data_IF_518663624294
#
_entry.id   IF_518663624294
#
_cell.length_a   1.000
_cell.length_b   1.000
_cell.length_c   1.000
_cell.angle_alpha   90.00
_cell.angle_beta   90.00
_cell.angle_gamma   90.00
#
_symmetry.space_group_name_H-M   'P 1'
#
loop_
_entity.id
_entity.type
_entity.pdbx_description
1 polymer ?
#
# COMPACT_ATOMS: atom_id res chain seq x y z
N UNK A 1 -23.90 25.62 0.29
CA UNK A 1 -22.46 26.27 -0.02
C UNK A 1 -21.78 25.76 -1.19
N UNK A 2 -21.73 26.31 -1.80
CA UNK A 2 -20.59 25.84 -3.32
C UNK A 2 -19.25 26.55 -2.57
N UNK A 3 -18.15 25.72 -3.09
CA UNK A 3 -16.94 25.61 -3.16
C UNK A 3 -16.46 25.72 -4.77
N UNK A 4 -15.13 26.47 -4.51
CA UNK A 4 -14.65 26.26 -6.21
C UNK A 4 -12.84 25.47 -5.77
N UNK A 5 -13.17 24.94 -6.64
CA UNK A 5 -11.42 23.82 -6.57
C UNK A 5 -10.51 23.79 -7.58
N UNK A 6 -9.52 24.01 -7.75
CA UNK A 6 -8.44 23.73 -8.60
C UNK A 6 -8.16 22.25 -8.83
N UNK A 7 -8.62 21.98 -9.89
CA UNK A 7 -8.56 20.39 -9.98
C UNK A 7 -7.23 19.59 -10.48
N UNK A 8 -6.41 19.15 -9.64
CA UNK A 8 -4.95 18.64 -9.68
C UNK A 8 -5.26 17.26 -10.47
N UNK A 9 -3.94 16.80 -10.30
CA UNK A 9 -3.55 15.32 -10.73
C UNK A 9 -3.44 14.35 -9.76
N UNK A 10 -2.97 15.09 -8.65
CA UNK A 10 -3.35 14.41 -7.26
C UNK A 10 -4.30 14.14 -6.91
N UNK A 11 -5.00 12.75 -6.83
CA UNK A 11 -6.24 13.03 -6.47
C UNK A 11 -6.96 13.43 -5.16
N UNK A 12 -5.83 13.17 -4.33
CA UNK A 12 -6.37 13.81 -3.01
C UNK A 12 -6.86 15.13 -2.61
N UNK A 13 -6.19 15.89 -3.59
CA UNK A 13 -6.17 17.57 -3.39
C UNK A 13 -7.96 18.16 -4.78
N UNK A 14 -8.67 16.72 -5.07
CA UNK A 14 -9.66 17.67 -5.05
C UNK A 14 -10.86 16.70 -4.08
N UNK A 15 -10.35 16.24 -3.47
CA UNK A 15 -11.55 15.78 -2.59
C UNK A 15 -11.41 16.72 -1.33
N UNK A 16 -9.93 16.95 -0.49
CA UNK A 16 -9.92 17.57 0.54
C UNK A 16 -11.09 18.47 1.00
N UNK A 17 -11.40 19.58 -0.05
CA UNK A 17 -12.07 20.80 0.13
C UNK A 17 -13.49 20.50 0.61
N UNK A 18 -13.99 19.45 -0.37
CA UNK A 18 -15.29 18.55 -0.37
C UNK A 18 -15.81 17.79 1.12
N UNK A 19 -14.14 17.33 1.63
CA UNK A 19 -14.23 16.39 3.08
C UNK A 19 -14.57 17.53 3.71
N UNK A 20 -14.00 18.53 3.99
CA UNK A 20 -13.71 19.38 4.98
C UNK A 20 -14.74 20.96 5.05
N UNK A 21 -15.32 20.63 3.94
CA UNK A 21 -16.70 22.34 4.09
C UNK A 21 -18.33 21.45 3.64
N UNK A 22 -18.46 19.99 3.54
CA UNK A 22 -19.37 19.25 2.96
C UNK A 22 -20.52 20.41 2.41
N UNK A 23 -19.97 20.68 0.83
CA UNK A 23 -20.88 21.49 0.28
C UNK A 23 -21.88 20.74 -0.50
N UNK A 24 -22.44 21.69 -1.43
CA UNK A 24 -23.68 21.42 -2.01
C UNK A 24 -23.64 21.17 -3.02
N UNK A 25 -22.54 22.27 -3.73
CA UNK A 25 -21.95 22.17 -5.10
C UNK A 25 -20.46 22.27 -5.22
N UNK A 26 -19.68 21.63 -5.97
CA UNK A 26 -18.33 22.19 -6.82
C UNK A 26 -18.20 22.53 -7.63
N UNK A 27 -17.47 23.32 -7.75
CA UNK A 27 -16.91 23.90 -9.46
C UNK A 27 -15.51 23.66 -9.73
N UNK A 28 -15.10 22.78 -10.19
CA UNK A 28 -13.35 22.32 -11.03
C UNK A 28 -13.34 23.31 -11.73
N UNK A 29 -12.15 24.01 -11.35
CA UNK A 29 -11.61 24.25 -12.39
C UNK A 29 -9.87 24.04 -12.82
N UNK A 30 -9.56 23.37 -14.33
CA UNK A 30 -8.62 22.97 -14.75
C UNK A 30 -8.46 22.82 -16.26
N UNK A 31 -7.14 22.48 -16.42
CA UNK A 31 -7.08 22.78 -17.55
C UNK A 31 -7.01 21.37 -18.68
N UNK A 32 -7.31 20.46 -18.08
CA UNK A 32 -8.30 18.85 -18.89
C UNK A 32 -9.24 20.03 -20.13
N UNK A 33 -9.26 19.21 -21.14
CA UNK A 33 -10.53 18.97 -21.74
C UNK A 33 -11.77 18.60 -21.02
N UNK A 34 -12.94 19.02 -21.20
CA UNK A 34 -14.41 18.80 -20.64
C UNK A 34 -14.23 17.53 -21.15
N UNK A 35 -14.47 16.88 -22.24
CA UNK A 35 -14.48 15.57 -22.78
C UNK A 35 -13.36 15.00 -22.03
N UNK A 36 -12.09 14.73 -21.59
CA UNK A 36 -11.28 14.51 -20.76
C UNK A 36 -11.43 14.02 -19.49
N UNK A 37 -11.86 15.08 -18.64
CA UNK A 37 -12.56 15.45 -17.19
C UNK A 37 -14.17 14.54 -17.30
N UNK A 38 -14.85 14.51 -17.98
CA UNK A 38 -16.19 13.86 -17.78
C UNK A 38 -16.05 12.19 -18.36
N UNK A 39 -15.27 12.03 -19.43
CA UNK A 39 -14.85 10.31 -19.74
C UNK A 39 -14.00 9.90 -18.79
N UNK A 40 -12.93 10.31 -18.08
CA UNK A 40 -11.77 9.63 -17.41
C UNK A 40 -11.74 9.88 -16.38
N UNK A 41 -12.41 11.25 -15.44
CA UNK A 41 -12.06 11.63 -14.02
C UNK A 41 -13.07 11.75 -13.22
N UNK A 42 -14.08 12.43 -13.53
CA UNK A 42 -15.57 12.26 -13.04
C UNK A 42 -16.09 11.05 -12.64
N UNK A 43 -16.27 10.29 -13.74
CA UNK A 43 -16.87 8.70 -13.14
C UNK A 43 -15.99 8.54 -11.99
N UNK A 44 -14.43 8.11 -11.63
CA UNK A 44 -13.64 8.15 -10.48
C UNK A 44 -14.33 8.68 -9.25
N UNK A 45 -14.06 9.65 -9.68
CA UNK A 45 -14.21 10.37 -8.49
C UNK A 45 -15.90 10.62 -8.35
N UNK A 46 -16.60 10.20 -8.78
CA UNK A 46 -18.30 10.22 -8.29
C UNK A 46 -18.25 8.81 -7.61
N UNK A 47 -17.62 7.89 -8.26
CA UNK A 47 -17.74 6.62 -7.66
C UNK A 47 -16.91 6.46 -6.23
N UNK A 48 -16.13 7.14 -5.96
CA UNK A 48 -15.62 7.99 -4.77
C UNK A 48 -16.46 8.33 -3.76
N UNK A 49 -17.03 9.50 -4.22
CA UNK A 49 -17.80 10.62 -3.48
C UNK A 49 -18.91 9.74 -2.90
N UNK A 50 -19.77 9.12 -3.72
CA UNK A 50 -21.10 8.16 -3.77
C UNK A 50 -20.66 7.13 -1.96
N UNK A 51 -19.09 6.51 -2.70
CA UNK A 51 -18.69 6.00 -1.17
C UNK A 51 -19.13 6.49 0.44
N UNK A 52 -18.93 8.03 0.15
CA UNK A 52 -17.98 8.73 1.21
C UNK A 52 -19.54 9.45 1.41
N UNK A 53 -20.81 9.03 1.10
CA UNK A 53 -21.77 9.91 1.15
C UNK A 53 -22.41 11.09 0.25
N UNK A 54 -21.75 11.46 -0.55
CA UNK A 54 -21.53 12.69 -1.47
C UNK A 54 -22.27 12.57 -2.37
N UNK A 55 -23.60 11.56 -2.65
CA UNK A 55 -24.24 11.82 -4.03
C UNK A 55 -25.06 12.39 -4.43
N UNK A 56 -25.05 13.36 -3.72
CA UNK A 56 -26.34 14.37 -4.06
C UNK A 56 -25.40 15.48 -4.58
N UNK A 57 -24.15 15.46 -4.34
CA UNK A 57 -23.59 16.42 -4.78
C UNK A 57 -23.39 17.05 -6.19
N UNK A 58 -23.79 18.27 -6.28
CA UNK A 58 -23.75 19.18 -7.72
C UNK A 58 -22.07 19.09 -8.27
N UNK A 59 -21.82 18.59 -9.10
CA UNK A 59 -19.85 18.56 -9.85
C UNK A 59 -20.18 19.38 -11.03
N UNK A 60 -19.85 20.75 -11.16
CA UNK A 60 -19.21 21.38 -12.29
C UNK A 60 -18.21 21.42 -12.87
N UNK A 61 -17.74 21.36 -14.30
CA UNK A 61 -16.33 21.49 -14.30
C UNK A 61 -15.62 23.12 -15.27
N UNK A 62 -14.98 23.62 -14.95
CA UNK A 62 -15.22 24.50 -16.22
C UNK A 62 -13.25 24.74 -16.43
N UNK A 63 -13.44 24.05 -17.67
CA UNK A 63 -12.09 24.05 -18.62
C UNK A 63 -11.50 25.60 -18.68
N UNK A 64 -10.07 25.57 -18.32
CA UNK A 64 -9.29 27.07 -18.57
C UNK A 64 -8.53 26.55 -19.19
N UNK A 65 -7.52 27.61 -20.64
CA UNK A 65 -6.28 27.39 -20.82
C UNK A 65 -5.50 27.77 -20.44
N UNK A 66 -4.56 26.44 -20.41
CA UNK A 66 -3.10 25.97 -19.15
C UNK A 66 -2.30 27.38 -19.29
N UNK A 67 -2.25 28.27 -20.53
CA UNK A 67 -1.33 29.03 -21.32
C UNK A 67 -1.94 30.29 -21.44
N UNK A 68 -3.45 31.08 -20.99
CA UNK A 68 -3.85 32.22 -21.16
C UNK A 68 -4.64 32.78 -20.09
N UNK A 69 -3.50 34.04 -19.52
CA UNK A 69 -3.92 34.07 -18.08
C UNK A 69 -5.24 34.94 -18.49
N UNK A 70 -5.59 35.74 -19.52
CA UNK A 70 -6.68 36.14 -19.95
C UNK A 70 -8.12 35.49 -20.06
N UNK A 71 -7.48 34.32 -20.39
CA UNK A 71 -8.76 32.97 -20.49
C UNK A 71 -9.22 32.52 -19.07
N UNK A 72 -8.20 32.35 -17.86
CA UNK A 72 -8.42 31.83 -16.68
C UNK A 72 -8.66 33.41 -15.76
N UNK A 73 -8.84 34.41 -16.00
CA UNK A 73 -9.62 35.46 -15.27
C UNK A 73 -10.61 35.74 -16.04
N UNK A 74 -11.30 35.56 -16.85
CA UNK A 74 -12.54 35.63 -18.14
C UNK A 74 -13.57 34.52 -17.14
N UNK A 75 -13.44 33.17 -17.03
CA UNK A 75 -13.71 32.48 -16.62
C UNK A 75 -14.06 32.30 -15.17
N UNK A 76 -12.69 33.02 -14.07
CA UNK A 76 -13.31 33.10 -12.76
C UNK A 76 -14.37 34.02 -12.58
N UNK A 77 -14.02 35.40 -13.34
CA UNK A 77 -15.36 36.18 -13.25
C UNK A 77 -16.54 35.94 -13.39
N UNK A 78 -17.06 35.00 -14.88
CA UNK A 78 -18.27 34.27 -15.02
C UNK A 78 -18.42 33.35 -13.72
N UNK A 79 -17.79 32.90 -13.35
CA UNK A 79 -18.50 31.97 -12.16
C UNK A 79 -19.01 32.60 -10.96
N UNK A 80 -18.20 33.83 -11.09
CA UNK A 80 -18.50 34.85 -9.74
C UNK A 80 -19.92 35.70 -10.02
N UNK A 81 -19.73 35.89 -11.23
CA UNK A 81 -20.85 37.39 -11.62
C UNK A 81 -22.45 36.18 -12.08
N UNK A 82 -22.16 34.96 -11.83
CA UNK A 82 -23.17 34.00 -12.08
C UNK A 82 -24.28 33.73 -10.54
N UNK A 83 -23.45 34.26 -9.08
CA UNK A 83 -23.77 34.02 -7.95
C UNK A 83 -23.34 35.20 -6.85
N UNK A 84 -24.13 36.05 -7.44
CA UNK A 84 -23.68 37.20 -6.89
C UNK A 84 -24.51 37.43 -5.29
N UNK A 85 -23.94 37.57 -4.23
CA UNK A 85 -24.03 37.71 -3.10
C UNK A 85 -23.58 36.37 -1.82
N UNK A 86 -23.09 35.42 -2.76
CA UNK A 86 -21.97 34.56 -1.65
C UNK A 86 -20.99 34.51 -1.59
N UNK A 87 -20.42 34.35 -0.40
CA UNK A 87 -18.71 34.00 -0.22
C UNK A 87 -18.17 32.92 -0.76
N UNK A 88 -17.48 33.54 -1.82
CA UNK A 88 -16.75 31.91 -2.73
C UNK A 88 -15.61 31.38 -1.73
N UNK A 89 -15.65 30.38 -1.44
CA UNK A 89 -14.33 29.26 -0.60
C UNK A 89 -14.17 29.05 -1.42
N UNK A 90 -12.86 29.06 -2.34
CA UNK A 90 -11.52 29.22 -2.91
C UNK A 90 -10.79 27.90 -2.32
N UNK A 91 -10.59 26.31 -2.71
CA UNK A 91 -9.43 25.73 -2.34
C UNK A 91 -8.33 26.21 -2.82
N UNK A 92 -7.13 25.87 -2.43
CA UNK A 92 -5.67 26.27 -3.78
C UNK A 92 -4.79 25.38 -2.92
N UNK A 93 -5.30 24.28 -2.42
CA UNK A 93 -4.42 23.02 -2.56
C UNK A 93 -3.60 22.47 -3.37
N UNK A 94 -4.57 22.11 -4.74
CA UNK A 94 -3.78 21.88 -6.13
C UNK A 94 -4.00 23.11 -6.91
N UNK A 95 -3.84 22.39 -8.26
CA UNK A 95 -3.84 23.16 -9.19
C UNK A 95 -2.72 23.98 -10.23
N UNK A 96 -2.63 24.50 -11.19
CA UNK A 96 -1.70 25.21 -11.61
C UNK A 96 -1.18 26.35 -11.25
N UNK A 97 0.07 26.94 -11.71
CA UNK A 97 0.80 27.62 -11.44
C UNK A 97 -0.07 28.98 -11.91
N UNK A 98 -0.32 28.87 -13.34
CA UNK A 98 -0.97 29.89 -14.16
C UNK A 98 -1.93 30.23 -13.32
N UNK A 99 -2.56 29.70 -12.83
CA UNK A 99 -4.27 29.53 -12.99
C UNK A 99 -4.08 30.20 -10.87
N UNK A 100 -3.31 29.69 -9.82
CA UNK A 100 -2.96 30.13 -8.23
C UNK A 100 -2.96 31.59 -8.83
N UNK A 101 -2.07 32.08 -9.72
CA UNK A 101 -1.51 33.55 -10.34
C UNK A 101 -2.70 34.25 -10.01
N UNK A 102 -3.27 33.64 -11.10
CA UNK A 102 -4.55 34.52 -11.71
C UNK A 102 -5.80 34.14 -10.41
N UNK A 103 -5.75 33.56 -9.53
CA UNK A 103 -6.92 33.72 -8.29
C UNK A 103 -5.85 34.53 -7.44
N UNK A 104 -4.63 34.45 -7.50
CA UNK A 104 -4.30 35.67 -6.77
C UNK A 104 -4.67 37.15 -7.14
N UNK A 105 -4.58 37.32 -8.05
CA UNK A 105 -4.88 38.78 -8.76
C UNK A 105 -6.11 38.79 -8.22
N UNK A 106 -7.28 38.12 -8.79
CA UNK A 106 -9.06 38.06 -8.30
C UNK A 106 -8.84 38.56 -7.16
N UNK A 107 -8.24 37.81 -5.89
CA UNK A 107 -8.97 38.08 -4.73
C UNK A 107 -8.86 38.98 -4.31
N UNK A 108 -7.52 40.32 -5.08
CA UNK A 108 -7.11 41.29 -4.13
C UNK A 108 -8.42 42.44 -4.90
N UNK A 109 -9.07 42.28 -6.11
CA UNK A 109 -9.89 42.90 -6.26
C UNK A 109 -11.46 42.73 -5.70
N UNK A 110 -11.87 41.59 -5.27
CA UNK A 110 -12.61 40.94 -4.94
C UNK A 110 -12.44 39.99 -3.43
N UNK A 111 -12.97 41.12 -2.29
CA UNK A 111 -13.03 40.71 -1.01
C UNK A 111 -14.05 39.86 -0.35
N UNK A 112 -15.08 39.35 -1.03
CA UNK A 112 -15.63 38.21 -1.33
C UNK A 112 -15.36 36.81 -1.54
N UNK A 113 -14.10 36.89 -2.04
CA UNK A 113 -13.22 35.43 -2.44
C UNK A 113 -13.00 35.29 -1.31
N UNK A 114 -12.73 34.12 -0.91
CA UNK A 114 -11.73 33.44 0.48
C UNK A 114 -11.28 32.13 0.06
N UNK A 115 -9.95 32.61 0.25
CA UNK A 115 -9.02 31.13 -0.36
C UNK A 115 -8.59 30.93 0.86
N UNK A 116 -8.64 29.01 0.35
CA UNK A 116 -8.16 28.29 1.73
C UNK A 116 -7.04 27.14 1.16
N UNK A 117 -6.41 27.03 1.77
CA UNK A 117 -5.32 25.85 1.65
C UNK A 117 -5.34 24.61 2.20
N UNK A 118 -5.78 23.63 2.61
CA UNK A 118 -6.11 22.17 3.16
C UNK A 118 -4.37 21.68 2.91
N UNK A 119 -4.17 20.96 4.37
CA UNK A 119 -2.90 20.12 4.46
C UNK A 119 -3.52 18.89 4.74
N UNK A 120 -3.88 18.23 3.99
CA UNK A 120 -4.24 16.80 4.66
C UNK A 120 -3.07 15.88 5.36
N UNK A 121 -1.73 15.90 5.58
CA UNK A 121 -0.20 15.55 5.95
C UNK A 121 -0.77 16.23 7.84
N UNK A 122 -1.25 17.50 7.62
CA UNK A 122 -0.97 18.57 8.90
C UNK A 122 -2.39 18.25 9.69
N UNK A 123 -3.54 17.74 9.04
CA UNK A 123 -4.97 18.26 9.18
C UNK A 123 -4.86 19.88 9.74
N UNK A 124 -4.76 20.65 8.62
CA UNK A 124 -4.81 22.10 9.03
C UNK A 124 -5.29 22.76 8.05
N UNK A 125 -6.68 23.29 7.83
CA UNK A 125 -6.57 24.67 7.07
C UNK A 125 -6.11 26.02 7.02
N UNK A 126 -5.59 26.47 6.40
CA UNK A 126 -5.18 27.76 6.36
C UNK A 126 -6.04 28.72 5.51
N UNK A 127 -6.49 29.78 5.95
CA UNK A 127 -7.55 31.06 5.10
C UNK A 127 -6.26 32.41 4.99
N UNK A 128 -6.48 32.59 3.70
CA UNK A 128 -5.46 33.46 3.26
C UNK A 128 -6.43 35.01 3.10
N UNK A 129 -6.72 35.80 4.09
CA UNK A 129 -7.11 36.87 3.98
C UNK A 129 -6.27 37.67 4.28
N UNK A 130 -5.83 39.41 3.74
CA UNK A 130 -5.17 40.04 4.18
C UNK A 130 -5.16 40.45 5.86
N UNK A 131 -6.09 39.84 6.10
CA UNK A 131 -6.62 40.44 7.87
C UNK A 131 -5.96 39.43 8.46
N UNK A 132 -6.21 38.03 8.58
CA UNK A 132 -5.79 37.36 9.55
C UNK A 132 -4.92 35.86 9.01
N UNK A 133 -3.59 35.60 9.56
CA UNK A 133 -2.79 34.49 9.40
C UNK A 133 -3.51 33.17 10.50
N UNK A 134 -4.72 32.95 10.31
CA UNK A 134 -5.31 32.10 11.22
C UNK A 134 -5.16 30.89 10.45
N UNK A 135 -4.10 29.39 10.97
CA UNK A 135 -4.25 28.41 10.58
C UNK A 135 -5.35 27.75 11.88
N UNK A 136 -6.35 27.13 11.24
CA UNK A 136 -6.85 26.70 12.04
C UNK A 136 -6.60 24.75 12.22
N UNK A 137 -6.57 24.48 13.11
CA UNK A 137 -6.67 22.44 12.84
C UNK A 137 -8.21 22.25 12.37
N UNK A 138 -8.32 21.53 11.64
CA UNK A 138 -9.47 20.81 10.50
C UNK A 138 -9.10 19.25 10.92
N UNK A 139 -10.49 19.15 12.22
CA UNK A 139 -10.45 17.58 12.22
C UNK A 139 -11.04 17.10 11.24
N UNK A 140 -10.93 16.52 9.73
CA UNK A 140 -11.14 16.30 8.79
C UNK A 140 -11.70 14.38 9.48
N UNK A 141 -12.72 14.44 9.82
CA UNK A 141 -13.33 12.80 10.12
C UNK A 141 -13.00 11.97 8.89
N UNK A 142 -12.24 12.43 7.54
CA UNK A 142 -11.92 11.42 7.14
C UNK A 142 -10.79 10.65 6.49
N UNK A 143 -11.33 9.32 6.62
CA UNK A 143 -10.70 7.64 6.89
C UNK A 143 -11.36 7.07 5.26
N UNK A 144 -9.96 7.23 4.67
CA UNK A 144 -10.21 5.38 3.58
C UNK A 144 -9.81 4.54 4.22
N UNK A 145 -10.52 3.59 3.49
CA UNK A 145 -10.35 1.91 3.46
C UNK A 145 -9.06 2.19 2.18
N UNK A 146 -8.51 0.90 1.95
CA UNK A 146 -7.50 0.38 1.68
C UNK A 146 -7.72 0.46 0.28
N UNK A 147 -9.20 0.00 0.39
CA UNK A 147 -9.99 -0.10 -1.13
C UNK A 147 -10.60 1.37 -1.92
N UNK A 148 -11.05 2.03 -1.14
CA UNK A 148 -11.26 3.64 -1.09
C UNK A 148 -9.74 4.70 -1.42
N UNK A 149 -9.02 4.43 -1.19
CA UNK A 149 -7.80 4.93 -1.62
C UNK A 149 -7.11 4.59 -3.49
N UNK A 150 -7.15 3.21 -3.31
CA UNK A 150 -6.72 2.42 -4.44
C UNK A 150 -8.25 3.06 -5.52
N UNK A 151 -8.97 3.26 -5.40
CA UNK A 151 -10.20 3.81 -5.80
C UNK A 151 -10.05 5.30 -6.41
N UNK A 152 -9.78 5.92 -5.68
CA UNK A 152 -9.78 7.46 -5.61
C UNK A 152 -8.27 7.62 -7.16
N UNK A 153 -7.16 6.66 -7.40
CA UNK A 153 -6.99 6.50 -8.44
C UNK A 153 -6.82 5.76 -9.36
N UNK A 154 -8.02 5.14 -9.13
CA UNK A 154 -8.63 4.65 -10.45
C UNK A 154 -8.22 3.03 -10.91
N UNK A 155 -7.99 2.61 -9.46
CA UNK A 155 -7.64 1.36 -9.54
C UNK A 155 -8.60 0.24 -8.31
N UNK A 156 -8.27 -0.86 -8.52
CA UNK A 156 -9.27 -1.80 -7.63
C UNK A 156 -8.07 -3.13 -7.02
N UNK A 157 -9.00 -3.65 -6.14
CA UNK A 157 -8.42 -4.72 -5.85
C UNK A 157 -8.60 -6.22 -6.46
N UNK A 158 -8.12 -6.83 -7.02
CA UNK A 158 -7.87 -8.42 -7.41
C UNK A 158 -7.99 -9.29 -6.17
N UNK A 159 -7.11 -9.01 -5.15
CA UNK A 159 -6.92 -9.87 -4.19
C UNK A 159 -6.54 -9.25 -2.79
N UNK A 160 -7.12 -9.87 -2.05
CA UNK A 160 -6.23 -9.38 -0.59
C UNK A 160 -6.95 -10.31 0.81
N UNK A 161 -6.05 -10.46 1.85
CA UNK A 161 -6.29 -11.14 3.13
C UNK A 161 -6.26 -9.77 3.93
N UNK A 162 -7.15 -10.64 5.29
CA UNK A 162 -7.42 -9.57 6.22
C UNK A 162 -8.54 -8.72 5.96
N UNK A 163 -9.47 -9.16 4.90
CA UNK A 163 -10.65 -8.95 5.02
C UNK A 163 -11.66 -9.76 4.16
N UNK A 164 -12.88 -10.37 4.62
CA UNK A 164 -13.70 -11.23 4.18
C UNK A 164 -14.10 -10.60 2.62
N UNK A 165 -14.57 -9.50 2.41
CA UNK A 165 -14.82 -8.98 1.16
C UNK A 165 -14.07 -9.08 -0.26
N UNK A 166 -12.62 -9.43 0.19
CA UNK A 166 -12.01 -9.83 -0.80
C UNK A 166 -11.43 -11.49 -0.86
N UNK A 167 -11.23 -11.79 -2.01
CA UNK A 167 -10.41 -13.47 -2.36
C UNK A 167 -9.33 -13.32 -1.61
N UNK A 168 -9.09 -14.02 -0.86
CA UNK A 168 -7.91 -14.30 0.23
C UNK A 168 -7.57 -15.39 0.39
N UNK A 169 -6.60 -16.08 0.63
CA UNK A 169 -6.03 -17.77 0.92
C UNK A 169 -5.79 -17.69 2.72
N UNK A 170 -6.49 -16.92 3.55
CA UNK A 170 -6.02 -16.70 5.02
C UNK A 170 -7.32 -16.36 5.68
N UNK A 171 -7.21 -16.64 6.68
CA UNK A 171 -8.30 -16.46 7.96
C UNK A 171 -7.81 -16.00 9.05
N UNK A 172 -7.55 -15.18 9.63
CA UNK A 172 -6.90 -14.50 10.78
C UNK A 172 -7.81 -15.10 11.84
N UNK A 173 -8.28 -16.09 12.00
CA UNK A 173 -8.70 -16.55 13.77
C UNK A 173 -7.42 -16.65 14.72
N UNK A 174 -7.98 -17.01 15.96
CA UNK A 174 -7.52 -16.93 16.95
C UNK A 174 -5.89 -18.13 17.09
N UNK A 175 -6.02 -18.94 16.51
CA UNK A 175 -5.39 -20.63 16.02
C UNK A 175 -4.33 -20.23 15.14
N UNK A 176 -4.66 -19.54 13.99
CA UNK A 176 -3.86 -19.21 13.18
C UNK A 176 -3.18 -17.60 13.27
N UNK A 177 -3.73 -17.01 14.28
CA UNK A 177 -2.79 -15.86 14.80
C UNK A 177 -1.69 -16.35 15.39
N UNK A 178 -2.15 -17.56 16.38
CA UNK A 178 -0.75 -18.23 17.60
C UNK A 178 -0.03 -19.42 16.67
N UNK A 179 -0.14 -20.12 15.25
CA UNK A 179 0.92 -20.35 14.99
C UNK A 179 1.32 -19.43 13.89
N UNK A 180 1.31 -18.30 13.53
CA UNK A 180 1.99 -17.45 13.07
C UNK A 180 2.87 -16.81 14.08
N UNK A 181 3.38 -16.57 15.43
CA UNK A 181 3.46 -16.34 16.61
C UNK A 181 4.72 -17.64 16.81
N UNK A 182 3.69 -18.03 16.80
CA UNK A 182 5.31 -19.78 16.92
C UNK A 182 6.04 -19.58 15.86
N UNK A 183 5.65 -19.54 14.47
CA UNK A 183 6.50 -19.82 13.35
C UNK A 183 7.53 -18.70 13.26
N UNK A 184 7.13 -17.62 13.67
CA UNK A 184 7.91 -16.31 13.82
C UNK A 184 9.21 -16.39 14.66
N UNK A 185 8.75 -16.90 16.06
CA UNK A 185 9.86 -17.28 16.93
C UNK A 185 10.65 -18.23 16.68
N UNK A 186 10.36 -19.17 15.67
CA UNK A 186 10.92 -20.35 14.89
C UNK A 186 12.05 -19.69 14.02
N UNK A 187 11.47 -18.68 13.30
CA UNK A 187 12.07 -18.07 12.26
C UNK A 187 13.22 -17.04 12.80
N UNK A 188 12.88 -16.48 14.20
CA UNK A 188 13.73 -15.07 14.88
C UNK A 188 14.85 -15.80 15.38
N UNK A 189 14.74 -17.09 16.07
CA UNK A 189 15.49 -17.44 16.82
C UNK A 189 16.68 -19.10 15.97
N UNK A 190 15.87 -19.12 15.60
CA UNK A 190 17.09 -20.47 14.41
C UNK A 190 17.20 -21.71 15.55
N UNK A 191 17.82 -22.95 15.27
CA UNK A 191 18.27 -23.54 15.60
C UNK A 191 19.48 -23.73 16.86
N UNK A 192 19.34 -23.82 18.01
CA UNK A 192 20.38 -23.22 19.09
C UNK A 192 21.60 -24.36 18.56
N UNK A 193 21.64 -25.75 18.11
CA UNK A 193 22.81 -25.77 16.85
C UNK A 193 23.42 -25.54 15.93
N UNK A 194 22.56 -24.30 15.30
CA UNK A 194 23.05 -24.24 14.00
C UNK A 194 24.24 -22.92 13.88
N UNK A 195 25.53 -23.70 13.06
CA UNK A 195 26.46 -22.89 12.43
C UNK A 195 25.84 -22.27 11.23
N UNK A 196 24.73 -21.19 11.83
CA UNK A 196 24.39 -20.06 10.35
C UNK A 196 24.36 -18.65 10.54
N UNK A 197 24.74 -18.27 9.54
CA UNK A 197 25.12 -16.59 9.89
C UNK A 197 24.31 -15.76 10.39
N UNK A 198 22.80 -16.40 9.65
CA UNK A 198 21.47 -16.06 9.79
C UNK A 198 20.33 -16.68 10.45
N UNK A 199 19.66 -16.70 11.83
CA UNK A 199 18.37 -17.64 11.36
C UNK A 199 17.42 -17.56 10.80
N UNK A 200 17.14 -16.74 9.83
CA UNK A 200 15.87 -16.09 8.94
C UNK A 200 16.56 -16.50 7.39
N UNK A 201 17.82 -16.67 7.05
CA UNK A 201 18.01 -17.45 6.04
C UNK A 201 18.15 -18.74 6.41
N UNK A 202 18.65 -18.78 7.33
CA UNK A 202 18.31 -20.82 7.73
C UNK A 202 16.80 -20.92 7.49
N UNK A 203 15.89 -20.49 7.98
CA UNK A 203 14.50 -20.65 7.67
C UNK A 203 13.98 -20.40 6.37
N UNK A 204 14.28 -19.67 5.52
CA UNK A 204 14.26 -19.24 4.06
C UNK A 204 14.64 -20.66 3.60
N UNK A 205 15.77 -21.48 3.84
CA UNK A 205 16.22 -22.33 2.85
C UNK A 205 15.28 -23.89 3.31
N UNK A 206 14.93 -23.85 4.80
CA UNK A 206 13.81 -25.05 4.68
C UNK A 206 12.83 -24.76 4.07
N UNK A 207 11.81 -24.00 4.05
CA UNK A 207 10.63 -23.39 3.40
C UNK A 207 10.84 -24.11 2.21
N UNK A 208 11.74 -23.07 1.14
CA UNK A 208 12.42 -23.42 -0.35
C UNK A 208 12.49 -24.91 -0.21
N UNK A 209 12.96 -25.87 0.69
CA UNK A 209 13.27 -27.08 0.26
C UNK A 209 11.49 -27.59 0.45
N UNK A 210 10.71 -27.34 1.59
CA UNK A 210 9.93 -27.75 2.01
C UNK A 210 8.99 -27.45 0.50
N UNK A 211 8.62 -26.04 0.27
CA UNK A 211 8.44 -25.60 -1.22
C UNK A 211 8.79 -26.27 -2.10
N UNK A 212 9.49 -27.15 -2.58
CA UNK A 212 9.90 -27.99 -3.59
C UNK A 212 9.37 -29.07 -3.57
N UNK A 213 9.55 -29.96 -2.24
CA UNK A 213 8.96 -31.45 -2.01
C UNK A 213 7.40 -30.84 -2.17
N UNK A 214 6.89 -29.90 -2.02
CA UNK A 214 5.45 -29.87 -2.19
C UNK A 214 5.13 -29.42 -3.34
N UNK A 215 5.56 -29.03 -4.56
CA UNK A 215 5.75 -28.75 -6.14
C UNK A 215 6.08 -30.09 -6.57
N UNK A 216 6.41 -31.15 -6.35
CA UNK A 216 6.32 -32.65 -6.56
C UNK A 216 5.28 -33.46 -7.15
N UNK A 217 4.16 -33.07 -6.31
CA UNK A 217 2.73 -34.03 -6.97
C UNK A 217 1.59 -32.62 -6.42
N UNK A 218 1.54 -31.88 -7.34
CA UNK A 218 0.73 -30.50 -7.06
C UNK A 218 -0.64 -30.98 -7.20
N UNK A 219 -1.23 -32.37 -7.60
CA UNK A 219 -2.57 -33.00 -7.96
C UNK A 219 -2.61 -33.62 -7.17
N UNK A 220 -2.26 -34.24 -5.65
CA UNK A 220 -2.39 -34.89 -4.59
C UNK A 220 -3.85 -34.36 -3.83
N UNK A 221 -4.36 -35.83 -3.57
CA UNK A 221 -5.61 -35.71 -3.34
C UNK A 221 -6.01 -34.94 -2.01
N UNK A 222 -4.67 -35.27 -1.05
CA UNK A 222 -4.39 -34.67 0.23
C UNK A 222 -3.44 -33.50 -0.18
N UNK A 223 -3.64 -32.00 -0.13
CA UNK A 223 -2.53 -30.98 -0.02
C UNK A 223 -1.93 -31.30 0.96
N UNK A 224 -2.22 -31.12 2.53
CA UNK A 224 -1.38 -31.06 3.10
C UNK A 224 -0.31 -32.27 3.18
N UNK A 225 -1.08 -33.32 2.72
CA UNK A 225 -0.35 -34.58 2.97
C UNK A 225 1.49 -34.55 1.88
N UNK A 226 2.73 -34.86 2.00
CA UNK A 226 3.61 -35.10 1.74
C UNK A 226 4.04 -36.38 1.82
N UNK A 227 4.26 -37.45 0.72
CA UNK A 227 4.89 -38.63 0.41
C UNK A 227 6.01 -38.80 -0.16
N UNK A 228 7.20 -39.36 0.18
CA UNK A 228 8.99 -38.65 -0.19
C UNK A 228 9.43 -40.16 0.16
N UNK A 229 9.67 -40.84 -1.10
CA UNK A 229 10.55 -42.03 -1.22
C UNK A 229 11.40 -41.99 0.09
N UNK A 230 12.11 -42.74 0.46
CA UNK A 230 12.75 -42.68 2.10
C UNK A 230 14.08 -42.77 1.49
N UNK A 231 14.47 -43.61 1.11
CA UNK A 231 15.83 -42.98 1.08
C UNK A 231 16.33 -42.21 -0.53
N UNK A 232 15.58 -41.58 -1.20
CA UNK A 232 15.75 -40.11 -1.71
C UNK A 232 15.17 -39.46 -0.46
N UNK A 233 14.72 -39.06 0.65
CA UNK A 233 14.68 -38.06 1.58
C UNK A 233 15.95 -38.61 2.71
N UNK A 234 16.51 -39.64 2.68
CA UNK A 234 18.06 -39.94 3.40
C UNK A 234 19.26 -39.41 2.51
N UNK A 235 19.22 -39.50 1.32
CA UNK A 235 20.27 -39.04 0.49
C UNK A 235 20.20 -37.55 -0.08
N UNK A 236 19.28 -36.79 -0.17
CA UNK A 236 18.94 -35.28 -0.45
C UNK A 236 18.94 -34.36 0.93
N UNK A 237 17.88 -35.29 1.70
CA UNK A 237 17.33 -34.05 3.31
C UNK A 237 18.07 -34.32 4.05
N UNK A 238 19.28 -35.33 4.36
CA UNK A 238 19.52 -35.90 6.31
C UNK A 238 21.21 -36.20 5.91
N UNK A 239 21.84 -36.16 4.70
CA UNK A 239 23.57 -36.67 4.96
C UNK A 239 23.79 -35.37 4.27
N UNK A 240 23.30 -34.38 3.83
CA UNK A 240 24.33 -33.10 3.58
C UNK A 240 23.90 -31.93 4.79
N UNK A 241 24.68 -30.54 5.01
CA UNK A 241 25.11 -29.76 5.97
C UNK A 241 23.55 -29.45 5.37
N UNK A 242 23.11 -28.79 4.16
CA UNK A 242 21.46 -28.51 4.49
C UNK A 242 19.96 -29.52 5.01
N UNK A 243 20.90 -30.57 5.03
CA UNK A 243 19.55 -31.74 5.59
C UNK A 243 20.46 -31.92 6.59
N UNK A 244 20.52 -31.66 7.45
CA UNK A 244 20.82 -31.72 8.92
C UNK A 244 20.17 -30.19 9.32
N UNK A 245 20.14 -29.23 8.98
CA UNK A 245 19.31 -28.19 9.22
C UNK A 245 17.84 -28.56 8.81
N UNK A 246 17.18 -29.04 8.01
CA UNK A 246 15.90 -29.26 7.39
C UNK A 246 16.08 -30.36 8.75
N UNK A 247 16.38 -31.37 9.24
CA UNK A 247 15.84 -31.98 10.00
C UNK A 247 15.93 -31.47 11.47
N UNK A 248 16.73 -30.33 11.93
CA UNK A 248 16.27 -29.97 12.83
C UNK A 248 15.35 -28.84 13.13
N UNK A 249 14.72 -28.76 11.82
CA UNK A 249 13.22 -27.57 11.57
C UNK A 249 12.58 -28.72 11.59
N UNK A 250 12.39 -29.95 10.91
CA UNK A 250 11.27 -30.70 11.00
C UNK A 250 10.79 -31.03 12.29
N UNK A 251 12.18 -31.02 13.36
CA UNK A 251 11.79 -31.72 14.66
C UNK A 251 11.35 -30.03 15.63
N UNK A 252 11.05 -29.04 15.16
CA UNK A 252 11.01 -27.77 15.90
C UNK A 252 9.27 -27.67 15.36
N UNK A 253 8.86 -27.93 13.77
CA UNK A 253 7.70 -27.97 13.56
C UNK A 253 6.97 -29.02 14.21
N UNK A 254 7.02 -30.10 14.35
CA UNK A 254 6.68 -31.36 15.23
C UNK A 254 6.52 -31.16 16.67
N UNK A 255 7.49 -30.65 17.18
CA UNK A 255 7.50 -30.39 18.85
C UNK A 255 6.15 -28.77 18.56
N UNK A 256 5.89 -28.11 17.94
CA UNK A 256 5.28 -27.29 18.39
C UNK A 256 3.92 -27.36 17.24
N UNK A 257 3.65 -28.69 16.79
CA UNK A 257 2.23 -29.03 16.51
C UNK A 257 2.15 -28.32 14.79
N UNK A 258 2.92 -27.92 14.48
CA UNK A 258 2.98 -27.59 12.83
C UNK A 258 2.77 -28.52 11.73
N UNK A 259 3.66 -29.24 11.91
CA UNK A 259 3.22 -30.79 11.44
C UNK A 259 3.61 -31.84 11.94
N UNK A 260 3.38 -33.39 11.76
CA UNK A 260 3.91 -34.56 11.92
C UNK A 260 4.64 -35.25 10.69
N UNK A 261 5.55 -35.64 11.00
CA UNK A 261 6.33 -36.46 10.35
C UNK A 261 6.47 -37.78 10.34
N UNK A 262 6.05 -39.10 9.63
CA UNK A 262 6.32 -40.39 9.80
C UNK A 262 6.99 -40.79 8.72
N UNK A 263 7.91 -42.47 9.47
CA UNK A 263 8.53 -42.87 8.15
C UNK A 263 8.03 -44.50 8.54
N UNK A 264 7.18 -44.53 7.04
CA UNK A 264 6.80 -46.11 6.96
C UNK A 264 7.69 -46.90 5.64
N UNK A 265 8.03 -47.43 6.07
CA UNK A 265 9.06 -48.85 5.03
C UNK A 265 9.35 -48.22 4.01
N UNK A 266 9.02 -47.40 3.08
CA UNK A 266 10.21 -47.14 1.83
C UNK A 266 9.32 -45.45 1.46
N UNK A 267 8.55 -44.62 2.68
CA UNK A 267 8.28 -43.77 2.45
C UNK A 267 8.49 -42.52 4.22
N UNK A 268 8.47 -41.40 3.79
CA UNK A 268 8.57 -40.64 4.80
C UNK A 268 7.72 -39.35 4.03
N UNK A 269 6.20 -39.64 5.48
CA UNK A 269 5.36 -38.60 5.39
C UNK A 269 5.05 -37.68 6.06
N UNK A 270 4.59 -36.27 5.42
CA UNK A 270 5.30 -34.84 6.40
C UNK A 270 3.57 -34.63 6.29
N UNK A 271 3.13 -34.24 7.41
CA UNK A 271 1.65 -33.79 7.18
C UNK A 271 1.49 -32.25 8.00
N UNK A 272 1.09 -31.68 7.34
CA UNK A 272 1.26 -30.08 7.72
C UNK A 272 -0.37 -30.32 8.51
N UNK A 273 -0.14 -29.45 9.70
CA UNK A 273 -1.54 -29.31 10.32
C UNK A 273 -2.69 -28.29 9.74
N UNK A 274 -2.93 -28.00 9.10
CA UNK A 274 -3.68 -27.19 8.22
C UNK A 274 -2.90 -26.91 6.77
N UNK A 275 -4.06 -25.96 5.75
CA UNK A 275 -3.70 -25.18 4.11
C UNK A 275 -2.92 -24.19 4.78
N UNK A 276 -3.29 -23.22 5.79
CA UNK A 276 -2.79 -22.44 6.12
C UNK A 276 -1.38 -22.31 7.10
N UNK A 277 -1.03 -23.40 7.65
CA UNK A 277 0.15 -23.42 7.98
C UNK A 277 1.50 -24.15 7.09
N UNK A 278 1.05 -24.90 6.21
CA UNK A 278 1.49 -25.75 4.66
C UNK A 278 1.84 -24.05 3.95
N UNK A 279 0.95 -23.36 3.68
CA UNK A 279 1.03 -21.79 2.74
C UNK A 279 2.52 -21.24 3.88
N UNK A 280 2.88 -21.04 4.91
CA UNK A 280 3.60 -20.49 5.93
C UNK A 280 4.83 -21.19 5.55
N UNK A 281 4.47 -22.44 5.55
CA UNK A 281 5.82 -23.34 5.66
C UNK A 281 6.66 -23.78 4.25
N UNK A 282 5.56 -23.07 2.93
CA UNK A 282 6.13 -23.50 1.54
C UNK A 282 6.42 -22.20 1.00
N UNK A 283 6.16 -20.99 1.64
CA UNK A 283 6.66 -19.92 0.77
C UNK A 283 7.69 -18.78 1.78
N UNK A 284 8.75 -19.24 1.50
CA UNK A 284 9.86 -18.11 1.68
C UNK A 284 9.27 -16.61 1.90
N UNK A 285 9.57 -16.28 3.33
CA UNK A 285 9.49 -14.73 3.10
C UNK A 285 7.91 -14.16 3.93
N UNK A 286 6.89 -15.31 4.01
CA UNK A 286 5.60 -15.55 3.76
C UNK A 286 5.25 -14.85 5.70
N UNK A 287 6.04 -15.29 6.59
CA UNK A 287 6.21 -15.35 7.76
C UNK A 287 6.26 -13.75 8.64
N UNK A 288 7.47 -13.19 7.47
CA UNK A 288 7.62 -11.93 7.81
C UNK A 288 6.42 -10.93 7.21
N UNK A 289 6.06 -11.27 6.45
CA UNK A 289 4.78 -11.16 5.90
C UNK A 289 3.64 -10.68 6.67
N UNK A 290 3.37 -11.74 7.06
CA UNK A 290 1.79 -11.71 8.09
C UNK A 290 2.16 -11.37 9.08
N UNK A 291 3.77 -11.54 10.01
CA UNK A 291 3.64 -11.06 11.42
C UNK A 291 3.68 -9.75 11.57
N UNK A 292 4.24 -9.01 10.57
CA UNK A 292 4.65 -7.53 9.96
C UNK A 292 3.14 -7.05 10.29
N UNK A 293 2.05 -7.65 9.20
CA UNK A 293 0.76 -7.77 9.30
C UNK A 293 0.06 -7.36 9.98
N UNK A 294 -0.14 -8.65 11.04
CA UNK A 294 -0.80 -8.72 12.67
C UNK A 294 -0.47 -7.35 13.58
N UNK A 295 0.95 -6.83 13.69
CA UNK A 295 1.49 -5.76 14.21
C UNK A 295 1.08 -4.26 13.62
N UNK A 296 0.79 -4.35 12.02
CA UNK A 296 0.31 -3.21 11.34
C UNK A 296 -0.69 -3.01 11.52
N UNK A 297 -2.04 -3.99 11.97
CA UNK A 297 -3.17 -4.24 11.82
C UNK A 297 -3.33 -3.77 13.50
N UNK A 298 -2.71 -4.09 14.24
CA UNK A 298 -3.44 -3.61 15.69
C UNK A 298 -2.72 -2.12 15.58
N UNK A 299 -1.81 -1.58 14.71
CA UNK A 299 -1.60 -0.18 14.94
C UNK A 299 -2.27 0.56 14.44
N UNK A 300 -2.77 0.08 13.21
CA UNK A 300 -4.52 0.85 12.25
C UNK A 300 -5.78 0.70 12.91
N UNK A 301 -5.77 -0.31 13.83
CA UNK A 301 -7.40 -0.47 14.46
C UNK A 301 -7.02 0.49 15.66
N UNK A 302 -6.20 0.69 16.17
CA UNK A 302 -5.53 2.12 17.42
C UNK A 302 -5.94 3.44 16.80
N UNK A 303 -6.13 3.47 15.50
CA UNK A 303 -5.85 4.34 14.94
C UNK A 303 -7.46 4.85 13.92
N UNK A 304 -7.76 4.01 14.23
CA UNK A 304 -9.40 4.14 13.19
C UNK A 304 -8.75 3.86 11.41
N UNK A 305 -8.15 3.23 11.23
CA UNK A 305 -7.00 3.14 9.96
C UNK A 305 -7.55 1.56 9.55
N UNK A 306 -7.25 1.45 8.52
CA UNK A 306 -7.25 0.03 7.56
C UNK A 306 -6.08 -0.70 6.90
N UNK A 307 -5.94 -1.86 7.03
CA UNK A 307 -4.70 -2.54 7.04
C UNK A 307 -5.16 -4.16 6.03
N UNK A 308 -4.84 -4.38 5.13
CA UNK A 308 -4.48 -5.78 4.56
C UNK A 308 -3.45 -6.22 4.00
N UNK A 309 -3.32 -7.66 3.71
CA UNK A 309 -1.97 -8.02 3.54
C UNK A 309 -2.09 -8.75 1.51
N UNK A 310 -0.79 -9.18 1.25
CA UNK A 310 -1.11 -9.84 0.22
C UNK A 310 -1.50 -9.25 -1.08
N UNK A 311 -1.88 -7.74 -0.94
CA UNK A 311 -2.65 -6.58 -1.89
C UNK A 311 -2.30 -7.25 -3.02
N UNK A 312 -3.12 -7.45 -4.38
CA UNK A 312 -2.78 -8.11 -6.11
C UNK A 312 -4.08 -6.67 -6.15
N UNK A 313 -3.22 -5.50 -6.62
CA UNK A 313 -3.70 -4.40 -7.30
C UNK A 313 -3.92 -4.29 -8.88
N UNK A 314 -5.09 -4.35 -9.46
CA UNK A 314 -5.21 -3.77 -10.97
C UNK A 314 -5.27 -2.45 -10.86
N UNK A 315 -4.43 -1.93 -11.62
CA UNK A 315 -3.83 -0.37 -11.93
C UNK A 315 -4.57 0.12 -12.48
N UNK A 316 -5.92 -0.12 -13.64
CA UNK A 316 -6.51 0.56 -14.13
C UNK A 316 -8.10 0.44 -13.47
N UNK A 317 -8.26 -0.35 -13.15
CA UNK A 317 -9.87 -1.08 -12.18
C UNK A 317 -10.76 -1.99 -13.59
N UNK A 318 -9.97 -1.86 -14.68
CA UNK A 318 -10.47 -2.32 -15.99
C UNK A 318 -10.28 -3.70 -16.16
N UNK A 319 -11.07 -4.67 -15.91
CA UNK A 319 -10.62 -6.53 -16.44
C UNK A 319 -10.21 -6.42 -17.56
N UNK A 320 -10.91 -5.43 -18.33
CA UNK A 320 -10.54 -5.72 -19.76
C UNK A 320 -9.52 -5.12 -20.88
N UNK A 321 -8.47 -5.10 -21.07
CA UNK A 321 -7.01 -4.50 -21.73
C UNK A 321 -7.69 -3.29 -22.76
N UNK A 322 -7.18 -2.34 -22.34
CA UNK A 322 -7.65 -1.03 -23.03
C UNK A 322 -7.49 -1.66 -24.32
N UNK A 323 -8.47 -1.01 -25.48
CA UNK A 323 -8.63 -1.24 -26.77
C UNK A 323 -7.16 -0.60 -27.42
N UNK A 324 -7.18 0.63 -26.91
CA UNK A 324 -5.79 0.94 -27.44
C UNK A 324 -4.48 0.01 -27.05
N UNK A 325 -4.35 -0.10 -26.27
CA UNK A 325 -3.02 -1.57 -26.02
C UNK A 325 -3.42 -2.56 -27.13
N UNK A 326 -4.42 -3.28 -27.32
CA UNK A 326 -4.93 -4.21 -27.99
C UNK A 326 -4.51 -3.78 -29.54
N UNK A 327 -4.45 -2.81 -29.81
CA UNK A 327 -4.37 -1.96 -31.22
C UNK A 327 -3.30 -1.50 -31.43
N UNK A 328 -1.92 -0.73 -30.42
CA UNK A 328 -0.30 -0.61 -30.74
C UNK A 328 0.33 -2.02 -30.45
N UNK A 329 0.00 -2.95 -29.98
CA UNK A 329 0.82 -4.32 -29.73
C UNK A 329 0.52 -5.53 -30.33
N UNK A 330 -1.23 -5.20 -31.35
CA UNK A 330 -1.62 -6.49 -32.19
C UNK A 330 -2.11 -7.27 -31.59
N UNK A 331 -2.23 -7.67 -30.54
CA UNK A 331 -2.65 -8.35 -29.70
C UNK A 331 -4.11 -9.19 -30.02
N UNK A 332 -3.98 -10.34 -31.17
CA UNK A 332 -4.86 -10.41 -31.35
C UNK A 332 -5.72 -11.59 -31.11
N UNK A 333 -5.14 -12.12 -29.43
CA UNK A 333 -5.23 -13.11 -28.58
C UNK A 333 -6.38 -12.51 -28.18
N UNK A 334 -7.77 -13.22 -27.92
CA UNK A 334 -8.70 -12.84 -27.01
C UNK A 334 -8.60 -13.29 -25.72
N UNK A 335 -7.81 -14.46 -24.98
CA UNK A 335 -7.66 -15.07 -23.83
C UNK A 335 -6.27 -14.38 -23.08
N UNK A 336 -5.99 -13.35 -24.06
CA UNK A 336 -4.69 -12.86 -23.48
C UNK A 336 -5.09 -11.37 -22.61
N UNK A 337 -5.66 -11.62 -21.34
CA UNK A 337 -5.50 -10.64 -20.30
C UNK A 337 -4.93 -9.97 -19.95
N UNK A 338 -3.62 -9.22 -20.70
CA UNK A 338 -2.74 -8.96 -20.32
C UNK A 338 -2.97 -7.81 -19.57
N UNK A 339 -2.83 -7.76 -17.97
CA UNK A 339 -3.27 -6.65 -16.88
C UNK A 339 -2.73 -6.62 -16.11
N UNK A 340 -2.11 -5.07 -16.15
CA UNK A 340 -1.08 -4.70 -15.39
C UNK A 340 -1.51 -4.66 -13.64
N UNK A 341 -0.97 -5.72 -13.28
CA UNK A 341 -0.76 -6.32 -11.70
C UNK A 341 0.18 -6.05 -10.64
N UNK A 342 0.17 -5.62 -9.51
CA UNK A 342 1.48 -5.72 -8.43
C UNK A 342 0.63 -6.21 -7.31
N UNK A 343 1.44 -6.91 -6.66
CA UNK A 343 1.10 -7.97 -5.50
C UNK A 343 1.82 -6.47 -4.25
N UNK A 344 1.56 -6.05 -3.44
CA UNK A 344 2.34 -5.31 -2.33
C UNK A 344 1.93 -6.49 -0.58
N UNK A 345 3.14 -6.51 -0.39
CA UNK A 345 3.01 -7.51 0.99
C UNK A 345 1.77 -6.87 1.87
N UNK A 346 1.59 -5.34 2.05
CA UNK A 346 0.75 -5.36 3.20
C UNK A 346 0.86 -3.73 2.51
N UNK A 347 -0.71 -2.89 2.54
CA UNK A 347 -1.09 -1.93 2.49
C UNK A 347 -2.21 -1.24 3.25
N UNK A 348 -1.83 -0.35 3.81
CA UNK A 348 -2.28 0.09 4.78
C UNK A 348 -2.74 1.51 4.69
N UNK A 349 -4.18 2.17 5.39
CA UNK A 349 -4.47 3.63 5.15
C UNK A 349 -4.72 3.92 6.26
N UNK A 350 -4.11 5.36 7.00
CA UNK A 350 -4.49 6.31 7.91
C UNK A 350 -5.11 7.65 7.53
N UNK A 351 -6.24 7.85 7.68
CA UNK A 351 -6.91 9.17 7.10
C UNK A 351 -6.63 9.02 5.84
N UNK A 352 -6.03 10.12 5.26
CA UNK A 352 -5.96 9.91 4.29
C UNK A 352 -4.88 9.66 3.27
N UNK A 353 -3.74 9.02 4.23
CA UNK A 353 -2.56 8.31 3.83
C UNK A 353 -2.46 7.03 4.02
N UNK A 354 -2.28 6.72 2.58
CA UNK A 354 -1.61 5.21 2.35
C UNK A 354 -0.03 4.96 2.87
N UNK A 355 0.46 3.91 3.03
CA UNK A 355 1.34 3.52 3.31
C UNK A 355 1.32 1.74 2.92
N UNK A 356 2.48 1.85 1.78
CA UNK A 356 3.02 0.83 1.09
C UNK A 356 4.22 -0.01 1.80
N UNK A 357 3.81 -0.90 2.06
CA UNK A 357 4.80 -1.85 3.19
C UNK A 357 5.55 -2.80 2.04
N UNK A 358 6.59 -3.27 2.14
CA UNK A 358 7.25 -4.56 1.59
C UNK A 358 8.04 -5.19 2.22
N UNK A 359 8.15 -6.22 2.48
CA UNK A 359 8.67 -7.43 3.25
C UNK A 359 9.49 -8.36 2.72
N UNK A 360 10.66 -7.86 3.41
CA UNK A 360 11.92 -8.85 2.89
C UNK A 360 12.63 -9.42 4.03
N UNK A 361 12.46 -10.87 3.70
CA UNK A 361 12.65 -11.98 5.12
C UNK A 361 14.63 -12.37 4.14
N UNK A 362 15.58 -11.88 4.76
CA UNK A 362 17.34 -11.90 4.16
C UNK A 362 17.16 -10.79 3.30
N UNK A 363 18.15 -11.09 2.18
CA UNK A 363 18.84 -10.02 1.41
C UNK A 363 17.62 -9.38 0.54
N UNK A 364 17.64 -7.93 0.02
CA UNK A 364 17.20 -7.62 -1.31
C UNK A 364 17.66 -7.12 -2.15
N UNK A 365 17.80 -6.25 -3.41
CA UNK A 365 18.31 -5.22 -4.41
C UNK A 365 17.83 -4.12 -4.38
N UNK A 366 18.46 -3.15 -5.23
CA UNK A 366 17.98 -1.64 -5.26
C UNK A 366 16.49 -1.98 -6.12
N UNK A 367 16.52 -2.81 -6.96
CA UNK A 367 15.41 -3.23 -7.69
C UNK A 367 13.88 -3.42 -6.66
N UNK A 368 14.28 -3.47 -5.61
CA UNK A 368 12.93 -3.68 -4.80
C UNK A 368 12.56 -2.27 -4.37
N UNK A 369 13.44 -1.22 -3.76
CA UNK A 369 13.07 -0.31 -3.52
C UNK A 369 12.24 0.72 -4.54
N UNK A 370 13.22 0.02 -6.16
CA UNK A 370 12.30 1.01 -7.02
C UNK A 370 10.76 0.36 -7.45
N UNK A 371 10.61 -0.91 -7.39
CA UNK A 371 9.01 -1.57 -7.64
C UNK A 371 8.28 -0.84 -6.22
N UNK A 372 8.83 -0.58 -5.34
CA UNK A 372 8.02 -0.22 -3.95
C UNK A 372 7.49 1.14 -4.50
N UNK A 373 8.65 1.91 -5.20
CA UNK A 373 8.31 3.33 -5.37
C UNK A 373 7.93 3.46 -6.18
N UNK A 374 7.92 2.92 -7.81
CA UNK A 374 6.73 3.21 -8.78
C UNK A 374 5.24 2.79 -8.36
N UNK A 375 4.75 1.61 -7.53
CA UNK A 375 3.98 1.70 -6.70
C UNK A 375 2.89 2.56 -5.95
N UNK A 376 3.98 3.38 -5.01
CA UNK A 376 3.85 4.59 -4.04
C UNK A 376 3.11 5.91 -4.64
N UNK A 377 4.40 5.92 -6.08
CA UNK A 377 4.29 7.00 -7.11
C UNK A 377 2.78 7.28 -7.62
N UNK A 378 2.59 5.90 -8.70
CA UNK A 378 1.00 5.68 -9.06
C UNK A 378 -0.18 6.03 -8.38
N UNK A 379 -0.08 5.25 -6.80
CA UNK A 379 -1.20 4.94 -5.94
C UNK A 379 -0.89 5.87 -4.80
N UNK A 380 -0.42 7.04 -4.57
CA UNK A 380 -0.03 7.66 -3.15
C UNK A 380 0.16 8.78 -3.63
N UNK A 381 1.28 9.28 -4.98
CA UNK A 381 1.63 10.76 -5.68
C UNK A 381 2.15 11.67 -4.37
N UNK A 382 2.90 11.09 -4.21
CA UNK A 382 3.79 12.02 -2.64
C UNK A 382 2.62 12.14 -1.49
N UNK A 383 1.57 11.45 -1.28
CA UNK A 383 0.63 12.01 -0.35
C UNK A 383 1.40 10.16 0.38
N UNK A 384 1.79 9.30 -0.10
CA UNK A 384 2.17 8.20 0.57
C UNK A 384 3.17 7.79 1.44
N UNK A 385 3.57 6.80 2.59
CA UNK A 385 4.43 6.66 2.59
C UNK A 385 5.15 4.98 2.22
N UNK A 386 6.62 4.95 2.08
CA UNK A 386 7.13 3.82 1.40
C UNK A 386 7.99 3.24 2.16
N UNK A 387 7.46 1.43 2.74
CA UNK A 387 8.59 1.05 4.22
C UNK A 387 9.25 0.31 3.57
N UNK A 388 9.86 -0.18 3.65
CA UNK A 388 10.87 -1.77 3.52
C UNK A 388 10.83 -2.48 5.62
N UNK A 389 10.03 -3.97 5.34
CA UNK A 389 10.66 -4.22 6.34
C UNK A 389 11.39 -5.70 6.30
N UNK A 390 12.48 -5.23 6.85
CA UNK A 390 13.22 -6.61 6.62
C UNK A 390 14.34 -7.18 7.48
N UNK A 391 14.43 -8.48 7.82
CA UNK A 391 15.06 -9.40 8.73
C UNK A 391 16.74 -9.14 8.68
N UNK A 392 17.11 -9.04 7.47
CA UNK A 392 18.54 -9.26 7.48
C UNK A 392 19.30 -8.39 6.02
N UNK A 393 19.55 -6.95 7.14
CA UNK A 393 20.46 -6.06 5.57
C UNK A 393 21.73 -6.24 5.98
N UNK A 394 22.58 -6.69 6.97
CA UNK A 394 23.77 -7.02 7.20
C UNK A 394 24.59 -7.85 5.96
N UNK A 395 24.00 -8.94 5.45
CA UNK A 395 24.74 -9.45 4.92
C UNK A 395 25.47 -9.21 3.24
N UNK A 396 24.88 -7.95 3.10
CA UNK A 396 25.28 -7.68 1.73
C UNK A 396 26.66 -6.82 2.15
N UNK A 397 28.00 -7.47 1.63
CA UNK A 397 29.10 -6.99 1.68
C UNK A 397 28.89 -5.01 2.13
N UNK A 398 29.29 -4.70 3.09
CA UNK A 398 29.49 -3.64 3.70
C UNK A 398 29.36 -2.42 2.89
N UNK A 399 29.61 -2.42 1.67
CA UNK A 399 29.52 -0.93 0.64
C UNK A 399 27.98 -1.61 0.17
N UNK A 400 27.52 -2.54 0.25
CA UNK A 400 25.92 -2.73 -0.56
C UNK A 400 25.16 -2.19 0.05
N UNK A 401 25.31 -2.68 1.97
CA UNK A 401 24.05 -2.06 2.97
C UNK A 401 24.19 -0.06 2.38
N UNK A 402 25.25 0.35 2.47
CA UNK A 402 24.98 1.58 2.70
C UNK A 402 24.60 2.11 1.36
N UNK A 403 24.81 1.79 0.04
CA UNK A 403 24.30 1.64 -1.20
C UNK A 403 22.91 1.92 -1.07
N UNK A 404 22.16 0.86 -0.93
CA UNK A 404 21.08 0.41 -0.21
C UNK A 404 20.29 1.80 0.53
N UNK A 405 20.78 1.47 1.82
CA UNK A 405 20.07 2.78 2.69
C UNK A 405 20.53 4.30 2.03
N UNK A 406 21.33 4.65 0.84
CA UNK A 406 21.27 6.16 0.53
C UNK A 406 20.27 5.89 -0.29
N UNK A 407 20.06 5.06 -1.19
CA UNK A 407 18.84 5.00 -2.64
C UNK A 407 17.38 4.91 -1.82
N UNK A 408 17.49 4.16 -0.70
CA UNK A 408 15.81 4.30 -0.06
C UNK A 408 15.56 6.22 0.29
N UNK A 409 16.81 6.39 0.94
CA UNK A 409 16.57 7.78 1.10
C UNK A 409 16.18 9.11 0.24
N UNK A 410 17.22 8.74 -1.19
CA UNK A 410 17.15 9.74 -2.16
C UNK A 410 15.63 9.39 -2.94
N UNK A 411 14.75 8.54 -2.83
CA UNK A 411 13.63 8.04 -3.41
C UNK A 411 12.41 7.97 -2.15
N UNK A 412 12.92 8.54 -0.91
CA UNK A 412 11.67 8.82 0.14
C UNK A 412 11.35 7.42 0.88
N UNK A 413 11.93 6.01 0.36
CA UNK A 413 11.38 4.82 1.59
C UNK A 413 12.12 4.76 2.70
N UNK A 414 11.71 4.28 3.58
CA UNK A 414 12.45 4.27 5.00
C UNK A 414 12.53 2.80 5.26
N UNK A 415 13.45 2.20 6.01
CA UNK A 415 13.90 0.86 6.00
C UNK A 415 13.77 0.53 7.70
N UNK A 416 12.58 -0.67 7.76
CA UNK A 416 13.05 -1.19 9.20
C UNK A 416 13.57 -2.54 9.24
N UNK A 417 15.09 -2.45 9.69
CA UNK A 417 15.62 -3.59 9.86
C UNK A 417 15.75 -4.26 11.07
N UNK A 418 16.45 -5.85 10.78
CA UNK A 418 16.29 -6.13 11.54
C UNK A 418 15.37 -6.95 12.76
N UNK A 419 13.66 -7.02 12.21
CA UNK A 419 13.30 -7.07 13.05
C UNK A 419 12.83 -8.05 13.60
N UNK A 420 13.52 -9.21 12.97
CA UNK A 420 13.68 -10.48 13.81
C UNK A 420 14.39 -10.82 15.21
N UNK A 421 14.86 -9.61 15.66
CA UNK A 421 15.39 -9.41 16.83
C UNK A 421 14.45 -8.37 18.07
N UNK A 422 13.76 -8.05 17.50
CA UNK A 422 12.86 -6.85 18.05
C UNK A 422 11.63 -7.71 18.56
N UNK A 423 10.78 -7.44 19.45
CA UNK A 423 9.99 -7.44 19.98
C UNK A 423 8.58 -6.58 19.14
N UNK A 424 7.70 -7.48 19.48
CA UNK A 424 6.51 -6.55 18.67
C UNK A 424 6.43 -5.18 19.23
N UNK A 425 6.49 -4.51 20.14
CA UNK A 425 5.97 -3.61 20.77
C UNK A 425 6.98 -2.60 19.96
N UNK A 426 8.43 -3.35 19.86
CA UNK A 426 9.46 -2.03 19.10
C UNK A 426 9.52 -2.54 18.21
N UNK A 427 8.94 -3.45 17.36
CA UNK A 427 8.20 -2.93 15.51
C UNK A 427 7.20 -2.10 15.45
N UNK A 428 6.46 -2.44 16.38
CA UNK A 428 5.13 -1.23 16.37
C UNK A 428 5.64 0.32 16.51
N UNK A 429 6.32 0.63 17.66
CA UNK A 429 7.15 1.89 17.69
C UNK A 429 8.06 2.38 16.81
N UNK A 430 8.82 1.68 15.71
CA UNK A 430 9.59 1.66 14.85
C UNK A 430 8.61 2.28 13.37
N UNK A 431 7.55 1.13 13.21
CA UNK A 431 6.50 1.52 12.52
C UNK A 431 5.56 2.79 12.55
N UNK A 432 5.24 2.95 14.10
CA UNK A 432 4.61 4.53 14.21
C UNK A 432 5.26 5.66 13.75
N UNK A 433 6.67 5.51 14.81
CA UNK A 433 7.44 6.77 13.81
C UNK A 433 7.51 6.91 12.37
N UNK A 434 7.90 6.03 11.60
CA UNK A 434 8.07 5.93 10.53
C UNK A 434 6.66 6.83 9.65
N UNK A 435 5.66 5.86 10.44
CA UNK A 435 4.19 6.53 9.64
C UNK A 435 3.68 8.31 10.38
N UNK A 436 4.58 8.32 11.25
CA UNK A 436 4.37 10.38 11.99
C UNK A 436 4.94 10.45 11.07
N UNK A 437 4.12 11.45 10.39
CA UNK A 437 4.83 12.67 9.21
C UNK A 437 6.37 12.52 10.08
N UNK A 438 7.26 13.53 9.60
CA UNK A 438 8.15 14.50 9.57
C UNK A 438 7.24 15.55 10.38
N UNK A 439 7.94 15.68 11.43
CA UNK A 439 7.76 17.14 12.17
C UNK A 439 8.54 18.31 11.76
N UNK A 440 7.83 19.26 10.37
CA UNK A 440 8.38 20.23 9.98
C UNK A 440 9.32 20.89 10.83
N UNK A 441 11.13 20.72 10.97
CA UNK A 441 11.23 21.77 11.78
C UNK A 441 10.89 23.04 11.01
N UNK A 442 10.01 23.87 11.93
CA UNK A 442 10.26 25.28 11.06
C UNK A 442 11.31 25.86 11.79
N UNK A 443 11.99 25.94 10.62
CA UNK A 443 13.00 26.83 10.61
C UNK A 443 12.39 28.52 10.77
N UNK A 444 13.02 28.56 12.26
CA UNK A 444 12.42 29.87 12.99
C UNK A 444 14.14 30.77 12.29
#
# INVERSE_FOLDING_TARGET
MTIVELFDEKPINNIVGILAFNPDKVIYVGGYTRKHFESKKLPILKKYLDRKGYSALDIEYVQVRRDSFKDIMEKFENIYSSDSGCVFHVEVTGGEDLILIGLGALSQRRPDIELYQISSKLRTIRSFSLSADDGRKLDIECRNTVEENLLLHGASIISANGDETFPGGYRFDADFVHDINVMWDICGRGSKNMVSPSAPNSWNKVTIMLASLNAEDPDRENQNLLCIDAQRFKEEYMTSINGTLFYDYICYFIRCDLLDCRIESEHVYINFKNDQVRMCLTKAGLILELKTYLICKKLMDSRDGDCLTSVTIDWDGDENLASTIKYLYNLDDPDSTIDTTNEIDILATCGLIPYFISCKNGKFTSEELYKLYLVGEQFGKGYCQKIIVTTDLNHALGDAKNVILQRAVDIGIQIIEDVHKKTDDEIADELKKVMELPKIKTCV
#
